data_IF_084974306945
#
_entry.id   IF_084974306945
#
_cell.length_a   1.000
_cell.length_b   1.000
_cell.length_c   1.000
_cell.angle_alpha   90.00
_cell.angle_beta   90.00
_cell.angle_gamma   90.00
#
_symmetry.space_group_name_H-M   'P 1'
#
loop_
_entity.id
_entity.type
_entity.pdbx_description
1 polymer ?
#
# COMPACT_ATOMS: atom_id res chain seq x y z
N UNK A 1 28.48 -24.64 -48.36
CA UNK A 1 26.74 -24.49 -48.13
C UNK A 1 25.89 -25.04 -46.44
N UNK A 2 26.71 -25.47 -46.32
CA UNK A 2 26.42 -26.32 -44.80
C UNK A 2 26.53 -25.14 -43.65
N UNK A 3 27.51 -24.21 -43.81
CA UNK A 3 27.62 -23.53 -42.58
C UNK A 3 26.17 -22.34 -42.89
N UNK A 4 25.86 -21.81 -43.94
CA UNK A 4 24.91 -21.18 -43.80
C UNK A 4 23.27 -21.50 -43.70
N UNK A 5 23.03 -23.26 -43.84
CA UNK A 5 21.65 -23.46 -43.58
C UNK A 5 22.23 -23.46 -42.00
N UNK A 6 22.95 -23.95 -40.79
CA UNK A 6 23.62 -23.77 -39.85
C UNK A 6 23.22 -22.77 -39.18
N UNK A 7 23.91 -21.74 -39.86
CA UNK A 7 23.33 -20.27 -39.62
C UNK A 7 21.67 -20.14 -39.40
N UNK A 8 21.24 -19.82 -40.57
CA UNK A 8 20.07 -19.60 -40.64
C UNK A 8 19.13 -20.18 -39.82
N UNK A 9 19.02 -21.90 -39.84
CA UNK A 9 18.49 -22.55 -39.06
C UNK A 9 18.66 -21.62 -37.61
N UNK A 10 19.89 -21.46 -37.03
CA UNK A 10 19.83 -20.78 -35.69
C UNK A 10 18.83 -19.20 -36.04
N UNK A 11 19.03 -18.55 -36.57
CA UNK A 11 18.46 -17.05 -36.53
C UNK A 11 17.00 -17.51 -36.61
N UNK A 12 16.35 -18.59 -37.79
CA UNK A 12 14.94 -18.98 -37.75
C UNK A 12 14.42 -19.31 -35.96
N UNK A 13 15.32 -20.28 -34.98
CA UNK A 13 14.80 -20.47 -33.83
C UNK A 13 15.18 -19.38 -32.92
N UNK A 14 15.48 -18.73 -32.95
CA UNK A 14 15.90 -17.13 -31.94
C UNK A 14 14.46 -16.36 -32.32
N UNK A 15 14.06 -16.30 -33.38
CA UNK A 15 13.30 -15.05 -34.29
C UNK A 15 11.82 -16.12 -33.52
N UNK A 16 11.76 -17.21 -33.23
CA UNK A 16 10.80 -18.26 -33.16
C UNK A 16 10.60 -18.19 -32.00
N UNK A 17 11.67 -18.21 -31.25
CA UNK A 17 11.75 -18.16 -29.61
C UNK A 17 11.53 -16.87 -28.99
N UNK A 18 11.91 -15.83 -29.27
CA UNK A 18 11.60 -14.47 -28.95
C UNK A 18 10.05 -13.85 -28.54
N UNK A 19 9.20 -14.18 -28.79
CA UNK A 19 8.01 -14.12 -28.55
C UNK A 19 7.41 -14.90 -27.75
N UNK A 20 8.06 -16.03 -27.57
CA UNK A 20 7.38 -16.55 -25.91
C UNK A 20 7.81 -16.13 -24.39
N UNK A 21 8.98 -14.89 -24.99
CA UNK A 21 9.91 -14.31 -23.69
C UNK A 21 9.07 -13.02 -23.45
N UNK A 22 7.66 -13.13 -23.82
CA UNK A 22 6.92 -12.05 -23.65
C UNK A 22 6.58 -12.23 -22.04
N UNK A 23 7.47 -12.43 -21.30
CA UNK A 23 7.04 -11.95 -19.53
C UNK A 23 7.08 -10.70 -19.47
N UNK A 24 5.70 -10.37 -18.71
CA UNK A 24 5.54 -9.07 -18.88
C UNK A 24 7.01 -8.12 -18.15
N UNK A 25 7.26 -7.21 -18.92
CA UNK A 25 8.44 -6.00 -18.62
C UNK A 25 7.32 -5.05 -18.28
N UNK A 26 6.54 -5.35 -17.02
CA UNK A 26 6.17 -4.43 -16.39
C UNK A 26 5.87 -4.24 -15.14
N UNK A 27 6.47 -3.07 -14.38
CA UNK A 27 7.71 -3.46 -13.26
C UNK A 27 6.48 -2.56 -12.22
N UNK A 28 4.66 -2.53 -12.38
CA UNK A 28 3.72 -2.30 -12.03
C UNK A 28 2.75 -3.02 -12.32
N UNK A 29 3.30 -4.42 -11.87
CA UNK A 29 2.56 -5.51 -10.82
C UNK A 29 0.98 -4.57 -9.99
N UNK A 30 -0.09 -4.42 -10.20
CA UNK A 30 -1.46 -3.91 -9.51
C UNK A 30 -1.17 -5.16 -8.64
N UNK A 31 -1.80 -4.52 -7.42
CA UNK A 31 -2.01 -6.11 -6.24
C UNK A 31 -3.13 -6.79 -6.76
N UNK A 32 -2.81 -8.06 -6.80
CA UNK A 32 -3.99 -8.89 -7.40
C UNK A 32 -3.67 -9.62 -9.07
N UNK A 33 -2.39 -9.99 -9.57
CA UNK A 33 -2.20 -10.84 -10.69
C UNK A 33 -2.40 -12.04 -10.78
N UNK A 34 -3.78 -12.14 -11.87
CA UNK A 34 -4.32 -13.30 -12.12
C UNK A 34 -5.41 -14.21 -11.04
N UNK A 35 -5.61 -13.77 -10.27
CA UNK A 35 -7.12 -14.75 -9.16
C UNK A 35 -7.75 -13.55 -9.08
N UNK A 36 -8.54 -12.68 -9.97
CA UNK A 36 -9.80 -11.73 -9.67
C UNK A 36 -11.05 -12.36 -9.89
N UNK A 37 -11.02 -13.57 -9.05
CA UNK A 37 -12.59 -14.52 -8.71
C UNK A 37 -12.10 -14.59 -6.76
N UNK A 38 -11.56 -13.89 -6.48
CA UNK A 38 -11.95 -13.48 -5.04
C UNK A 38 -12.99 -12.64 -4.74
N UNK A 39 -14.04 -13.59 -4.46
CA UNK A 39 -15.65 -12.69 -3.77
C UNK A 39 -15.17 -11.57 -3.14
N UNK A 40 -16.39 -10.69 -3.06
CA UNK A 40 -16.32 -9.56 -2.06
C UNK A 40 -16.89 -10.18 -0.75
N UNK A 41 -15.55 -10.96 -0.35
CA UNK A 41 -15.01 -11.17 1.03
C UNK A 41 -14.17 -10.02 1.40
N UNK A 42 -14.76 -8.97 2.61
CA UNK A 42 -13.24 -8.08 2.65
C UNK A 42 -11.84 -8.82 3.24
N UNK A 43 -11.17 -8.13 2.30
CA UNK A 43 -9.87 -8.57 2.63
C UNK A 43 -9.28 -8.77 3.66
N UNK A 44 -8.40 -9.64 4.15
CA UNK A 44 -8.16 -10.04 5.71
C UNK A 44 -7.08 -9.11 5.79
N UNK A 45 -7.54 -8.77 7.30
CA UNK A 45 -6.18 -7.39 7.71
C UNK A 45 -4.79 -8.22 7.56
N UNK A 46 -3.96 -7.23 7.25
CA UNK A 46 -2.26 -8.23 7.77
C UNK A 46 -2.30 -8.02 8.92
N UNK A 47 -1.30 -8.65 9.57
CA UNK A 47 -0.66 -9.58 10.11
C UNK A 47 -0.61 -8.47 11.64
N UNK A 48 -0.66 -8.63 12.79
CA UNK A 48 -0.37 -8.31 13.75
C UNK A 48 1.01 -7.94 14.53
N UNK A 49 1.73 -7.13 15.01
CA UNK A 49 3.21 -6.91 15.46
C UNK A 49 3.75 -6.16 16.04
N UNK A 50 4.52 -6.17 16.87
CA UNK A 50 4.95 -5.42 18.07
C UNK A 50 4.76 -5.56 19.44
N UNK A 51 5.45 -5.37 20.28
CA UNK A 51 4.91 -5.68 21.96
C UNK A 51 3.25 -5.95 22.11
N UNK A 52 2.73 -6.56 22.65
CA UNK A 52 1.95 -7.77 23.19
C UNK A 52 0.60 -7.52 21.30
N UNK A 53 1.12 -7.11 20.51
CA UNK A 53 0.27 -7.35 18.95
C UNK A 53 -0.50 -6.82 19.16
N UNK A 54 -0.21 -5.24 19.08
CA UNK A 54 -0.98 -4.09 19.18
C UNK A 54 -0.88 -3.22 17.83
N UNK A 55 0.19 -3.62 16.96
CA UNK A 55 0.86 -2.78 15.94
C UNK A 55 -0.05 -3.65 14.81
N UNK A 56 0.01 -3.35 13.81
CA UNK A 56 -0.46 -3.62 12.77
C UNK A 56 1.28 -3.62 11.66
N UNK A 57 1.49 -5.01 10.90
CA UNK A 57 2.67 -4.59 9.45
C UNK A 57 1.55 -4.12 8.33
N UNK A 58 2.49 -3.16 7.91
CA UNK A 58 2.08 -2.24 6.75
C UNK A 58 2.83 -2.79 5.39
N UNK A 59 4.16 -3.02 5.90
CA UNK A 59 4.96 -3.70 4.62
C UNK A 59 6.15 -4.50 5.44
N UNK A 60 7.09 -5.40 4.26
CA UNK A 60 7.94 -6.23 4.58
C UNK A 60 8.85 -6.16 5.46
N UNK A 61 8.87 -5.13 6.18
CA UNK A 61 9.94 -4.33 7.41
C UNK A 61 8.99 -3.38 8.12
N UNK A 62 7.91 -3.46 7.98
CA UNK A 62 7.12 -1.97 9.01
C UNK A 62 5.95 -2.51 9.51
N UNK A 63 6.34 -1.77 10.85
CA UNK A 63 5.33 -2.11 11.75
C UNK A 63 5.05 -1.31 12.16
N UNK A 64 3.71 -0.95 12.57
CA UNK A 64 3.33 0.50 13.20
C UNK A 64 2.21 0.62 14.24
N UNK A 65 2.34 1.30 15.03
CA UNK A 65 1.34 1.04 16.46
C UNK A 65 0.84 2.78 16.80
N UNK A 66 -0.33 3.19 17.17
CA UNK A 66 -0.96 4.57 17.34
C UNK A 66 0.14 5.74 17.93
N UNK A 67 0.50 5.08 18.22
CA UNK A 67 2.44 5.84 18.58
C UNK A 67 3.89 6.02 17.99
N UNK A 68 3.34 5.39 16.77
CA UNK A 68 4.60 5.43 16.10
C UNK A 68 4.82 4.30 14.75
N UNK A 69 6.16 4.10 14.27
CA UNK A 69 6.44 2.92 13.63
C UNK A 69 8.04 2.56 13.72
N UNK A 70 7.58 0.97 13.62
CA UNK A 70 9.09 0.57 13.58
C UNK A 70 9.82 0.19 12.15
N UNK A 71 10.47 0.40 11.48
CA UNK A 71 11.28 0.21 10.77
C UNK A 71 12.20 -0.57 11.00
N UNK A 72 12.35 -1.76 9.70
CA UNK A 72 13.85 -2.46 9.63
C UNK A 72 13.41 -4.00 10.33
N UNK A 73 14.93 -3.88 11.11
CA UNK A 73 15.06 -5.19 11.71
C UNK A 73 14.84 -6.17 12.64
N UNK A 74 13.79 -4.93 13.58
CA UNK A 74 12.62 -4.74 14.32
C UNK A 74 11.58 -5.51 14.03
N UNK A 75 11.05 -5.07 12.78
CA UNK A 75 9.94 -5.45 12.23
C UNK A 75 10.20 -6.57 11.21
N UNK A 76 10.85 -7.43 11.13
CA UNK A 76 11.38 -8.51 10.48
C UNK A 76 10.17 -10.08 10.28
N UNK A 77 9.01 -9.52 11.77
CA UNK A 77 8.05 -11.00 11.22
C UNK A 77 7.35 -10.57 10.29
N UNK A 78 7.20 -9.29 9.91
CA UNK A 78 6.22 -8.41 8.91
C UNK A 78 6.41 -9.07 7.49
N UNK A 79 7.90 -9.68 7.38
CA UNK A 79 8.07 -10.74 6.10
C UNK A 79 7.40 -11.52 5.90
N UNK A 80 6.73 -12.14 6.58
CA UNK A 80 5.85 -13.50 6.72
C UNK A 80 4.66 -12.78 6.21
N UNK A 81 4.46 -11.78 5.90
CA UNK A 81 3.20 -11.19 4.63
C UNK A 81 3.59 -11.75 3.61
N UNK A 82 4.73 -11.37 2.92
CA UNK A 82 4.88 -11.86 1.77
C UNK A 82 4.61 -13.52 0.80
N UNK A 83 4.66 -14.24 2.28
CA UNK A 83 5.05 -15.54 1.89
C UNK A 83 3.70 -16.15 1.58
N UNK A 84 2.77 -14.82 2.38
CA UNK A 84 1.38 -15.35 2.72
C UNK A 84 0.70 -15.42 1.03
N UNK A 85 -0.31 -16.71 0.59
CA UNK A 85 -1.00 -16.46 -0.64
C UNK A 85 -2.02 -15.40 -1.13
N UNK A 86 -2.47 -14.80 0.71
CA UNK A 86 -3.87 -14.07 -0.01
C UNK A 86 -3.23 -12.69 0.44
N UNK A 87 -3.94 -11.76 -0.34
CA UNK A 87 -3.51 -10.68 0.15
C UNK A 87 -4.45 -9.89 1.00
N UNK A 88 -3.66 -8.92 1.82
CA UNK A 88 -4.01 -8.39 2.90
C UNK A 88 -4.10 -6.56 3.03
N UNK A 89 -5.47 -6.22 3.51
CA UNK A 89 -5.48 -4.85 3.93
C UNK A 89 -4.98 -4.23 5.69
N UNK A 90 -4.61 -2.98 5.14
CA UNK A 90 -4.06 -1.91 6.46
C UNK A 90 -5.18 -1.28 6.90
N UNK A 91 -5.27 -1.29 8.65
CA UNK A 91 -6.05 -0.46 8.73
C UNK A 91 -5.73 1.17 8.58
N UNK A 92 -7.24 1.89 8.05
CA UNK A 92 -6.83 3.10 8.33
C UNK A 92 -7.55 4.15 7.40
N UNK A 93 -7.37 5.33 7.67
CA UNK A 93 -7.97 6.39 6.54
C UNK A 93 -7.07 6.27 5.53
N UNK A 94 -7.29 6.67 4.06
CA UNK A 94 -6.37 6.73 3.26
C UNK A 94 -5.11 7.63 3.08
N UNK A 95 -4.04 7.79 2.47
CA UNK A 95 -3.46 8.85 2.40
C UNK A 95 -2.35 9.21 1.54
N UNK A 96 -1.53 10.02 1.60
CA UNK A 96 -0.68 9.82 -0.04
C UNK A 96 -1.29 10.59 -1.30
N UNK A 97 -0.57 10.58 -2.04
CA UNK A 97 -0.89 10.37 -3.46
C UNK A 97 -1.74 9.68 -3.94
N UNK A 98 -2.97 9.67 -4.15
CA UNK A 98 -3.70 8.98 -4.94
C UNK A 98 -4.22 7.80 -4.21
N UNK A 99 -4.45 8.02 -2.63
CA UNK A 99 -4.29 7.30 -1.37
C UNK A 99 -3.97 5.65 -1.43
N UNK A 100 -2.73 5.82 -1.83
CA UNK A 100 -1.93 4.39 -1.71
C UNK A 100 -1.44 3.82 -0.87
N UNK A 101 -1.46 4.93 0.12
CA UNK A 101 -1.10 4.86 2.02
C UNK A 101 -2.22 4.96 2.64
N UNK A 102 -1.75 4.44 3.85
CA UNK A 102 -2.63 4.76 5.37
C UNK A 102 -2.02 5.25 6.48
N UNK A 103 -3.02 5.94 7.03
CA UNK A 103 -2.58 6.77 8.33
C UNK A 103 -2.88 5.70 9.40
N UNK A 104 -1.62 5.40 10.11
CA UNK A 104 -1.37 4.29 10.97
C UNK A 104 -0.93 4.71 12.40
N UNK A 105 -0.63 6.05 12.47
CA UNK A 105 0.28 6.71 13.51
C UNK A 105 -0.70 7.83 13.49
N UNK A 106 -0.66 8.58 14.61
CA UNK A 106 -0.85 10.24 15.05
C UNK A 106 0.15 11.22 13.63
N UNK A 107 -0.09 11.57 13.09
CA UNK A 107 -0.02 12.10 11.57
C UNK A 107 1.22 11.48 10.39
N UNK A 108 1.01 10.23 10.93
CA UNK A 108 1.98 9.68 10.09
C UNK A 108 1.10 8.62 8.86
N UNK A 109 1.42 8.49 7.52
CA UNK A 109 1.24 8.17 6.43
C UNK A 109 1.97 7.33 5.73
N UNK A 110 1.87 5.70 5.90
CA UNK A 110 2.48 4.82 5.60
C UNK A 110 2.30 3.73 4.11
N UNK A 111 3.30 3.75 3.15
CA UNK A 111 2.65 2.84 2.13
C UNK A 111 3.49 1.82 2.68
N UNK A 112 3.91 0.43 1.64
CA UNK A 112 4.55 -0.74 1.91
C UNK A 112 6.00 -0.57 1.79
N UNK A 113 6.29 0.40 1.36
CA UNK A 113 7.78 0.63 1.08
C UNK A 113 8.23 2.21 1.89
N UNK A 114 7.44 3.01 2.58
CA UNK A 114 7.87 4.16 3.36
C UNK A 114 6.90 4.30 4.00
N UNK A 115 7.31 5.26 4.78
CA UNK A 115 6.49 6.01 5.96
C UNK A 115 6.77 7.45 6.07
N UNK A 116 5.98 8.75 6.04
CA UNK A 116 6.33 9.83 5.82
C UNK A 116 4.98 10.24 6.80
N UNK A 117 5.14 11.94 7.02
CA UNK A 117 4.71 12.72 8.13
C UNK A 117 3.53 13.22 7.03
N UNK A 118 2.24 13.30 7.46
CA UNK A 118 0.96 13.71 7.12
C UNK A 118 -0.21 14.51 7.66
N UNK A 119 -0.44 16.05 7.50
CA UNK A 119 -1.23 16.54 8.21
C UNK A 119 -2.56 15.88 7.79
N UNK A 120 -2.70 14.81 7.03
CA UNK A 120 -4.61 14.20 6.83
C UNK A 120 -4.68 13.10 8.10
N UNK A 121 -3.54 12.68 8.74
CA UNK A 121 -3.57 11.13 9.65
C UNK A 121 -3.49 11.87 10.62
N UNK A 122 -3.59 13.43 11.26
CA UNK A 122 -3.69 14.06 12.38
C UNK A 122 -4.56 14.01 13.22
N UNK A 123 -4.72 13.28 14.12
CA UNK A 123 -6.01 12.72 15.23
C UNK A 123 -6.91 14.31 16.03
N UNK A 124 -5.94 14.71 16.07
CA UNK A 124 -6.31 16.42 16.74
C UNK A 124 -6.80 16.98 15.70
N UNK A 125 -6.80 16.90 14.01
CA UNK A 125 -7.24 18.05 13.54
C UNK A 125 -8.25 17.17 12.43
N UNK A 126 -8.86 16.08 12.92
CA UNK A 126 -9.78 15.29 11.89
C UNK A 126 -11.13 16.10 11.90
N UNK A 127 -11.73 16.01 13.70
CA UNK A 127 -12.92 16.27 13.97
C UNK A 127 -13.20 17.39 14.99
N UNK A 128 -11.81 18.24 15.10
CA UNK A 128 -11.94 19.51 15.78
C UNK A 128 -12.05 20.65 14.46
N UNK A 129 -11.75 20.39 13.51
CA UNK A 129 -11.22 21.26 11.82
C UNK A 129 -12.88 21.54 11.95
N UNK A 130 -13.52 20.39 11.53
CA UNK A 130 -15.08 20.27 11.04
C UNK A 130 -16.24 21.39 12.07
N UNK A 131 -15.92 20.65 13.22
CA UNK A 131 -16.89 21.30 14.45
C UNK A 131 -16.23 22.82 14.54
N UNK A 132 -15.07 23.52 15.11
CA UNK A 132 -15.00 24.85 14.68
C UNK A 132 -15.63 25.38 13.00
N UNK A 133 -15.34 24.96 12.49
CA UNK A 133 -15.72 25.51 10.79
C UNK A 133 -16.99 25.67 11.07
N UNK A 134 -17.82 24.35 11.47
CA UNK A 134 -18.98 24.37 11.57
C UNK A 134 -19.59 25.85 12.69
N UNK A 135 -18.90 25.51 13.89
CA UNK A 135 -19.52 26.65 14.77
C UNK A 135 -18.88 28.26 14.47
N UNK A 136 -17.95 28.52 13.35
CA UNK A 136 -17.42 29.56 12.58
C UNK A 136 -18.70 29.76 11.66
N UNK A 137 -19.35 28.70 11.28
CA UNK A 137 -20.05 29.71 10.29
C UNK A 137 -21.80 29.86 11.11
N UNK A 138 -21.83 28.87 11.75
CA UNK A 138 -23.36 29.35 12.91
C UNK A 138 -22.94 30.49 13.71
N UNK A 139 -21.76 31.09 14.06
CA UNK A 139 -21.54 32.07 14.99
C UNK A 139 -21.63 33.55 13.96
N UNK A 140 -21.15 33.41 12.58
CA UNK A 140 -21.66 34.08 11.60
C UNK A 140 -22.50 34.16 11.21
N UNK A 141 -23.67 33.09 11.25
CA UNK A 141 -25.20 33.01 11.21
C UNK A 141 -25.81 33.86 12.18
N UNK A 142 -24.89 34.00 13.62
CA UNK A 142 -26.14 34.53 14.43
C UNK A 142 -25.71 35.87 14.49
N UNK A 143 -24.55 36.36 13.92
CA UNK A 143 -23.96 37.70 13.88
C UNK A 143 -24.74 38.48 12.93
N UNK A 144 -25.33 38.13 11.48
CA UNK A 144 -25.56 38.30 10.54
C UNK A 144 -27.28 38.85 10.63
N UNK A 145 -27.83 38.29 11.72
CA UNK A 145 -29.51 38.20 12.06
C UNK A 145 -29.28 39.15 13.14
N UNK A 146 -28.34 39.75 13.50
CA UNK A 146 -28.21 40.69 14.92
C UNK A 146 -28.21 42.26 14.40
#
# INVERSE_FOLDING_TARGET
>A
MSSIKSSVFAILIVVVLLPLVKGCFWTSCPIGGKRSNIPATEPRQCMSCGPNGEGQCVGSNICCHKDGCIIGTLAKECNEENESTTACSVKGVPCGTDGQGRCVADGVCCDESACSSNARCNTSGGRSKTLKDLLLILNKMYRDKN
#
